data_IF_699850108412
#
_entry.id   IF_699850108412
#
_cell.length_a   1.000
_cell.length_b   1.000
_cell.length_c   1.000
_cell.angle_alpha   90.00
_cell.angle_beta   90.00
_cell.angle_gamma   90.00
#
_symmetry.space_group_name_H-M   'P 1'
#
loop_
_entity.id
_entity.type
_entity.pdbx_description
1 polymer ?
#
# COMPACT_ATOMS: atom_id res chain seq x y z
N UNK A 1 14.73 -5.56 -35.10
CA UNK A 1 13.62 -4.54 -34.98
C UNK A 1 15.05 -3.80 -34.24
N UNK A 2 14.97 -2.33 -34.27
CA UNK A 2 15.98 -1.71 -33.57
C UNK A 2 15.56 -1.28 -31.86
N UNK A 3 16.41 -1.13 -31.18
CA UNK A 3 16.36 -1.36 -29.66
C UNK A 3 15.52 -0.21 -29.49
N UNK A 4 15.42 0.98 -30.28
CA UNK A 4 14.99 2.54 -29.97
C UNK A 4 13.44 2.39 -30.27
N UNK A 5 12.98 1.70 -30.86
CA UNK A 5 11.28 1.41 -31.08
C UNK A 5 10.58 0.81 -29.57
N UNK A 6 11.29 -0.44 -28.89
CA UNK A 6 10.74 -0.78 -28.13
C UNK A 6 11.00 0.06 -26.89
N UNK A 7 12.15 0.70 -26.65
CA UNK A 7 12.40 2.08 -25.75
C UNK A 7 11.12 3.22 -25.47
N UNK A 8 10.80 3.45 -26.86
CA UNK A 8 10.08 4.84 -26.82
C UNK A 8 8.44 3.91 -27.07
N UNK A 9 8.25 2.70 -27.15
CA UNK A 9 6.67 2.10 -26.67
C UNK A 9 6.75 1.94 -25.14
N UNK A 10 7.48 1.82 -24.55
CA UNK A 10 7.42 1.60 -22.94
C UNK A 10 7.43 2.89 -22.40
N UNK A 11 7.93 4.03 -22.93
CA UNK A 11 7.86 5.24 -22.55
C UNK A 11 6.72 6.19 -22.85
N UNK A 12 5.46 5.33 -23.61
CA UNK A 12 4.43 5.75 -23.78
C UNK A 12 3.72 4.78 -22.85
N UNK A 13 3.89 4.01 -21.69
CA UNK A 13 3.06 3.03 -20.96
C UNK A 13 3.37 4.18 -19.58
N UNK A 14 2.34 5.06 -18.98
CA UNK A 14 2.39 5.57 -17.48
C UNK A 14 1.69 4.73 -16.23
N UNK A 15 2.83 3.73 -15.63
CA UNK A 15 2.07 2.90 -14.64
C UNK A 15 1.50 3.86 -13.53
N UNK A 16 0.12 4.05 -12.68
CA UNK A 16 0.27 4.56 -11.62
C UNK A 16 -0.57 3.29 -10.61
N UNK A 17 -0.73 3.22 -9.09
CA UNK A 17 -1.05 2.64 -7.99
C UNK A 17 -1.29 2.90 -7.02
N UNK A 18 -2.30 2.69 -6.05
CA UNK A 18 -2.11 2.95 -4.71
C UNK A 18 -2.46 2.03 -4.11
N UNK A 19 -1.90 2.04 -2.73
CA UNK A 19 -2.61 0.96 -1.43
C UNK A 19 -3.20 1.72 -0.50
N UNK A 20 -4.19 0.74 -0.16
CA UNK A 20 -4.94 1.30 1.12
C UNK A 20 -4.99 0.31 2.24
N UNK A 21 -4.62 0.55 3.70
CA UNK A 21 -4.90 -0.35 4.46
C UNK A 21 -6.59 -0.34 4.91
N UNK A 22 -7.22 -1.95 4.89
CA UNK A 22 -8.45 -1.81 5.51
C UNK A 22 -8.17 -2.67 6.87
N UNK A 23 -9.30 -1.77 8.04
CA UNK A 23 -9.41 -2.15 9.09
C UNK A 23 -10.88 -2.88 9.83
N UNK A 24 -10.91 -4.03 9.88
CA UNK A 24 -12.51 -4.10 10.22
C UNK A 24 -13.34 -3.74 9.08
N UNK A 25 -13.32 -4.04 8.22
CA UNK A 25 -13.76 -3.90 7.12
C UNK A 25 -13.72 -2.50 6.21
N UNK A 26 -13.08 -1.09 6.62
CA UNK A 26 -13.42 0.17 6.39
C UNK A 26 -11.84 0.06 5.94
N UNK A 27 -11.85 1.17 4.81
CA UNK A 27 -10.14 1.47 4.65
C UNK A 27 -9.98 2.87 5.54
N UNK A 28 -8.78 2.44 5.80
CA UNK A 28 -7.84 3.82 6.36
C UNK A 28 -7.19 4.37 6.13
N UNK A 29 -7.21 5.55 7.34
CA UNK A 29 -6.60 7.31 6.21
C UNK A 29 -5.20 6.73 6.70
N UNK A 30 -4.49 8.02 5.94
CA UNK A 30 -3.04 8.19 6.80
C UNK A 30 -2.76 8.84 8.05
N UNK A 31 -2.44 7.92 8.75
CA UNK A 31 -1.94 8.63 10.23
C UNK A 31 -1.83 10.52 10.15
N UNK A 32 -2.55 11.42 11.17
CA UNK A 32 -2.34 12.87 10.73
C UNK A 32 -1.29 13.16 11.50
N UNK A 33 -0.74 12.25 12.69
CA UNK A 33 0.40 12.25 13.74
C UNK A 33 0.81 11.17 14.52
N UNK A 34 2.17 11.14 15.29
CA UNK A 34 2.78 9.80 15.94
C UNK A 34 2.07 9.36 16.67
N UNK A 35 1.46 10.25 17.64
CA UNK A 35 0.74 9.47 18.51
C UNK A 35 -0.72 8.62 18.14
N UNK A 36 -1.02 9.01 16.84
CA UNK A 36 -1.83 8.24 16.10
C UNK A 36 -1.99 7.31 15.15
N UNK A 37 -0.88 7.35 14.81
CA UNK A 37 0.44 5.70 13.83
C UNK A 37 0.65 4.73 15.21
N UNK A 38 0.75 5.42 15.86
CA UNK A 38 1.12 4.19 17.24
C UNK A 38 -0.28 3.77 17.64
N UNK A 39 -1.36 4.40 18.27
CA UNK A 39 -2.66 3.98 17.87
C UNK A 39 -2.94 2.77 16.93
N UNK A 40 -2.67 2.87 15.81
CA UNK A 40 -3.31 2.23 14.64
C UNK A 40 -2.20 0.95 14.67
N UNK A 41 -1.14 0.95 14.84
CA UNK A 41 -0.06 -0.08 14.87
C UNK A 41 -0.98 -1.22 16.32
N UNK A 42 -1.38 -0.81 17.22
CA UNK A 42 -1.98 -1.25 18.54
C UNK A 42 -3.16 -1.76 17.98
N UNK A 43 -3.91 -1.19 16.85
CA UNK A 43 -5.58 -1.65 16.88
C UNK A 43 -5.23 -2.73 16.28
N UNK A 44 -4.61 -2.81 15.12
CA UNK A 44 -3.72 -4.22 14.19
C UNK A 44 -3.68 -4.99 15.32
N UNK A 45 -2.93 -5.03 16.25
CA UNK A 45 -2.55 -6.13 17.21
C UNK A 45 -3.41 -6.88 17.60
N UNK A 46 -5.08 -7.01 17.50
CA UNK A 46 -5.83 -7.55 17.61
C UNK A 46 -6.84 -7.35 16.98
N UNK A 47 -7.00 -7.21 15.79
CA UNK A 47 -8.14 -6.83 14.51
C UNK A 47 -7.58 -7.21 13.58
N UNK A 48 -8.84 -7.56 12.18
CA UNK A 48 -8.93 -8.29 11.17
C UNK A 48 -8.29 -7.21 10.38
N UNK A 49 -6.85 -6.87 10.26
CA UNK A 49 -5.97 -5.88 8.93
C UNK A 49 -5.88 -6.87 7.91
N UNK A 50 -6.41 -5.91 6.81
CA UNK A 50 -5.99 -6.13 4.69
C UNK A 50 -5.03 -5.04 4.50
N UNK A 51 -4.12 -4.96 3.43
CA UNK A 51 -3.76 -4.14 2.64
C UNK A 51 -4.71 -4.42 1.25
N UNK A 52 -5.18 -3.27 0.65
CA UNK A 52 -6.17 -3.36 -0.81
C UNK A 52 -4.72 -2.54 -2.02
N UNK A 53 -4.54 -3.13 -2.85
CA UNK A 53 -3.53 -2.41 -3.67
C UNK A 53 -4.05 -2.77 -5.06
N UNK A 54 -3.78 -1.81 -5.88
CA UNK A 54 -4.03 -1.70 -7.02
C UNK A 54 -2.66 -0.74 -7.96
N UNK A 55 -2.83 -1.40 -9.03
CA UNK A 55 -2.17 -0.71 -10.21
C UNK A 55 -2.76 -0.52 -11.92
N UNK A 56 -2.56 0.22 -12.33
CA UNK A 56 -2.76 0.58 -13.60
C UNK A 56 -1.68 1.59 -14.56
N UNK A 57 -2.20 0.83 -15.43
CA UNK A 57 -1.23 1.13 -17.01
C UNK A 57 -2.18 1.51 -17.95
N UNK A 58 -2.03 3.23 -18.50
CA UNK A 58 -2.57 3.72 -19.72
C UNK A 58 -1.21 3.75 -20.31
N UNK A 59 -1.54 3.44 -21.69
CA UNK A 59 -1.13 3.85 -23.04
C UNK A 59 -1.30 5.10 -23.19
N UNK A 60 -0.64 6.23 -23.29
CA UNK A 60 -0.54 8.02 -22.96
C UNK A 60 -1.12 7.68 -24.89
N UNK A 61 -0.68 7.13 -26.11
CA UNK A 61 -0.46 7.29 -27.07
C UNK A 61 -1.90 7.19 -27.38
N UNK A 62 -2.57 6.13 -27.17
CA UNK A 62 -4.16 5.69 -27.43
C UNK A 62 -5.09 5.89 -26.63
N UNK A 63 -4.83 6.35 -25.01
CA UNK A 63 -5.71 6.21 -24.19
C UNK A 63 -5.93 4.83 -23.86
N UNK A 64 -5.75 3.71 -24.15
CA UNK A 64 -6.31 2.52 -23.41
C UNK A 64 -5.16 2.32 -21.98
N UNK A 65 -6.27 1.68 -21.37
CA UNK A 65 -6.01 1.76 -19.86
C UNK A 65 -6.24 0.18 -19.57
N UNK A 66 -5.36 -0.31 -19.03
CA UNK A 66 -5.96 -2.12 -18.22
C UNK A 66 -4.90 -1.89 -16.75
N UNK A 67 -5.48 -2.37 -15.90
CA UNK A 67 -5.55 -3.06 -14.34
C UNK A 67 -5.50 -3.82 -13.71
N UNK A 68 -5.03 -3.96 -12.38
CA UNK A 68 -5.85 -4.92 -11.62
C UNK A 68 -5.56 -4.71 -10.15
N UNK A 69 -6.21 -5.56 -9.38
CA UNK A 69 -5.62 -4.94 -8.11
C UNK A 69 -5.96 -6.52 -6.66
N UNK A 70 -5.06 -6.42 -5.95
CA UNK A 70 -5.17 -8.11 -5.44
C UNK A 70 -5.61 -7.14 -3.51
N UNK A 71 -5.71 -8.42 -2.72
CA UNK A 71 -6.17 -8.11 -1.71
C UNK A 71 -5.40 -9.08 -0.37
N UNK A 72 -4.54 -8.97 0.27
CA UNK A 72 -4.09 -9.42 1.16
C UNK A 72 -4.22 -9.27 2.67
N UNK A 73 -4.37 -10.43 3.39
CA UNK A 73 -4.35 -9.85 4.68
C UNK A 73 -3.61 -9.92 5.59
N UNK A 74 -3.90 -9.14 6.58
CA UNK A 74 -1.95 -9.43 7.25
C UNK A 74 -2.27 -9.73 8.59
N UNK A 75 -1.50 -10.83 8.62
CA UNK A 75 -1.65 -11.24 10.15
C UNK A 75 -0.48 -10.52 11.14
N UNK A 76 -0.63 -9.91 12.64
CA UNK A 76 -0.32 -9.16 13.21
C UNK A 76 0.42 -10.37 14.60
N UNK A 77 1.76 -10.71 14.24
CA UNK A 77 1.85 -11.08 15.70
C UNK A 77 2.16 -10.53 16.35
N UNK A 78 1.82 -10.96 18.07
CA UNK A 78 2.36 -9.99 19.46
C UNK A 78 3.97 -9.54 19.40
N UNK A 79 4.47 -10.13 18.92
CA UNK A 79 5.79 -9.72 18.28
C UNK A 79 6.01 -8.38 18.13
N UNK A 80 5.04 -7.62 17.50
CA UNK A 80 5.04 -6.09 16.81
C UNK A 80 4.87 -5.42 18.14
N UNK A 81 4.04 -5.77 19.27
CA UNK A 81 4.32 -5.39 20.64
C UNK A 81 5.30 -4.89 21.57
N UNK A 82 5.90 -5.76 21.27
CA UNK A 82 7.85 -5.97 21.84
C UNK A 82 8.14 -4.96 21.29
N UNK A 83 8.46 -4.41 19.49
CA UNK A 83 8.86 -3.40 19.47
C UNK A 83 8.38 -1.74 19.33
N UNK A 84 6.91 -1.97 19.99
CA UNK A 84 6.22 -0.59 20.07
C UNK A 84 7.06 -0.24 22.03
N UNK A 85 6.80 -1.39 22.50
CA UNK A 85 7.54 -1.59 23.90
C UNK A 85 8.70 -0.57 23.87
N UNK A 86 9.97 -0.83 23.08
CA UNK A 86 11.01 0.00 23.00
C UNK A 86 10.77 1.14 22.29
N UNK A 87 9.95 1.41 21.27
CA UNK A 87 9.93 2.54 21.08
C UNK A 87 9.31 3.57 21.93
N UNK A 88 8.19 3.20 22.66
CA UNK A 88 8.19 4.16 23.67
C UNK A 88 9.00 4.34 25.21
N UNK A 89 10.25 3.55 25.03
CA UNK A 89 10.84 3.74 26.14
C UNK A 89 12.12 4.56 25.74
N UNK A 90 12.05 5.32 24.18
CA UNK A 90 13.45 5.89 23.90
C UNK A 90 12.41 7.39 23.72
N UNK A 91 11.35 8.02 24.24
CA UNK A 91 10.94 9.43 24.61
C UNK A 91 10.63 9.75 25.81
#
# INVERSE_FOLDING_TARGET
>A
MEPSSQAEAILQRLPTGDNVVIYEGVVREKPSSKEEALQFLKDYSGGHAATAGSVLVTNLKSGFRKGEWDCVEVGTTDSVMGLLKELSLKN
#
